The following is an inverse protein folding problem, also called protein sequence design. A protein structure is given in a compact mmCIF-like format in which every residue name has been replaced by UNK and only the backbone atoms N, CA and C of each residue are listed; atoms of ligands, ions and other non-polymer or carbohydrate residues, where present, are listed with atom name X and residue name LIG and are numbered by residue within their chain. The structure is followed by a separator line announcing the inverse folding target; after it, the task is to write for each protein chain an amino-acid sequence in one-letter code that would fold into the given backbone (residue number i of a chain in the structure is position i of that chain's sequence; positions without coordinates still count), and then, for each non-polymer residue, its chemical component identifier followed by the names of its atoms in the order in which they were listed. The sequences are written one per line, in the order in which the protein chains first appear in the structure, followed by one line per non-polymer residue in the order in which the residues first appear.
data_IF_973454069847
#
_entry.id   IF_973454069847
#
_cell.length_a   1.000
_cell.length_b   1.000
_cell.length_c   1.000
_cell.angle_alpha   90.00
_cell.angle_beta   90.00
_cell.angle_gamma   90.00
#
_symmetry.space_group_name_H-M   'P 1'
#
loop_
_entity.id
_entity.type
_entity.pdbx_description
1 polymer ?
#
# COMPACT_ATOMS: atom_id res chain seq x y z
N UNK A 1 -55.00 41.89 12.87
CA UNK A 1 -53.99 41.64 12.70
C UNK A 1 -53.44 39.92 12.29
N UNK A 2 -53.34 40.04 10.63
CA UNK A 2 -53.61 38.69 10.33
C UNK A 2 -52.02 37.92 9.97
N UNK A 3 -52.06 37.34 10.89
CA UNK A 3 -50.70 36.01 11.13
C UNK A 3 -50.72 35.43 9.40
N UNK A 4 -49.94 35.81 8.91
CA UNK A 4 -49.20 34.78 7.66
C UNK A 4 -48.29 33.64 7.35
N UNK A 5 -48.06 33.43 8.89
CA UNK A 5 -47.03 32.36 9.49
C UNK A 5 -47.72 31.69 10.76
N UNK A 6 -47.16 30.23 10.70
CA UNK A 6 -47.17 29.64 11.83
C UNK A 6 -45.93 28.75 12.07
N UNK A 7 -45.44 28.69 13.64
CA UNK A 7 -44.66 28.32 13.83
C UNK A 7 -44.39 26.72 14.58
N UNK A 8 -43.38 26.37 13.73
CA UNK A 8 -43.42 24.55 13.30
C UNK A 8 -41.59 24.06 14.07
N UNK A 9 -41.79 23.44 14.55
CA UNK A 9 -40.81 22.74 15.39
C UNK A 9 -40.04 22.12 14.21
N UNK A 10 -38.50 22.17 14.04
CA UNK A 10 -37.77 21.59 13.23
C UNK A 10 -36.78 20.58 14.05
N UNK A 11 -36.65 19.18 13.81
CA UNK A 11 -35.64 18.18 14.22
C UNK A 11 -34.14 18.19 13.87
N UNK A 12 -34.30 19.46 12.73
CA UNK A 12 -32.63 19.35 12.41
C UNK A 12 -31.98 20.68 13.27
N UNK A 13 -32.78 21.74 12.90
CA UNK A 13 -32.38 23.09 14.39
C UNK A 13 -32.65 22.83 15.35
N UNK A 14 -33.55 21.88 16.07
CA UNK A 14 -33.44 21.62 17.61
C UNK A 14 -34.70 22.97 17.69
N UNK A 15 -35.57 23.57 17.12
CA UNK A 15 -36.21 24.80 17.84
C UNK A 15 -37.57 24.77 16.77
N UNK A 16 -38.30 25.84 17.30
CA UNK A 16 -38.94 26.33 16.70
C UNK A 16 -38.99 27.32 15.55
N UNK A 17 -39.32 26.97 13.96
CA UNK A 17 -38.88 28.06 12.66
C UNK A 17 -40.51 28.64 12.59
N UNK A 18 -40.92 29.78 12.02
CA UNK A 18 -41.43 30.29 10.87
C UNK A 18 -41.60 29.48 9.70
N UNK A 19 -42.55 29.60 9.13
CA UNK A 19 -43.16 28.75 8.49
C UNK A 19 -44.55 29.79 7.52
N UNK A 20 -44.70 29.34 6.16
CA UNK A 20 -45.95 29.54 5.79
C UNK A 20 -47.30 28.88 6.54
N UNK A 21 -48.31 29.38 6.62
CA UNK A 21 -49.27 28.41 7.00
C UNK A 21 -49.91 27.35 6.12
N UNK A 22 -49.61 27.67 4.79
CA UNK A 22 -50.30 26.20 3.76
C UNK A 22 -49.16 25.77 3.65
N UNK A 23 -48.18 25.52 4.56
CA UNK A 23 -47.15 24.32 4.21
C UNK A 23 -47.95 23.33 5.69
N UNK A 24 -48.04 21.96 4.71
CA UNK A 24 -48.42 21.03 4.82
C UNK A 24 -47.54 19.62 5.25
N UNK A 25 -47.64 19.38 6.19
CA UNK A 25 -46.73 18.06 6.63
C UNK A 25 -47.09 16.87 5.55
N UNK A 26 -46.18 16.62 4.89
CA UNK A 26 -46.01 15.46 3.54
C UNK A 26 -45.49 14.58 4.41
N UNK A 27 -46.44 13.67 4.93
CA UNK A 27 -45.74 12.25 5.49
C UNK A 27 -46.15 11.47 4.32
N UNK A 28 -44.98 11.03 3.97
CA UNK A 28 -44.42 9.72 2.95
C UNK A 28 -44.72 8.67 3.61
N UNK A 29 -45.78 7.98 3.52
CA UNK A 29 -46.16 6.87 3.81
C UNK A 29 -45.37 6.07 3.48
N UNK A 30 -44.00 5.75 4.08
CA UNK A 30 -42.83 4.60 4.16
C UNK A 30 -43.71 3.08 4.73
N UNK A 31 -44.10 2.69 3.40
CA UNK A 31 -44.34 1.34 3.25
C UNK A 31 -43.10 0.57 4.00
N UNK A 32 -42.79 0.29 5.06
CA UNK A 32 -41.89 -0.54 5.71
C UNK A 32 -42.63 -1.85 5.22
N UNK A 33 -42.13 -2.99 4.32
CA UNK A 33 -42.73 -4.22 4.00
C UNK A 33 -41.71 -5.02 5.41
N UNK A 34 -42.67 -5.44 6.03
CA UNK A 34 -41.83 -6.11 7.52
C UNK A 34 -41.37 -7.36 6.40
N UNK A 35 -40.08 -7.48 6.32
CA UNK A 35 -39.37 -8.37 6.36
C UNK A 35 -38.62 -8.61 6.88
N UNK A 36 -39.19 -9.74 7.88
CA UNK A 36 -38.30 -10.65 8.70
C UNK A 36 -37.07 -11.49 8.10
N UNK A 37 -35.87 -10.54 7.14
CA UNK A 37 -34.78 -11.23 7.04
C UNK A 37 -34.27 -11.45 8.54
N UNK A 38 -34.08 -12.82 8.61
CA UNK A 38 -33.41 -13.34 10.00
C UNK A 38 -32.02 -12.64 10.12
N UNK A 39 -31.70 -11.76 10.96
CA UNK A 39 -30.74 -10.98 11.30
C UNK A 39 -29.93 -12.10 12.19
N UNK A 40 -29.71 -13.69 12.09
CA UNK A 40 -29.19 -14.80 12.76
C UNK A 40 -28.80 -15.41 12.06
N UNK A 41 -27.59 -15.41 11.22
CA UNK A 41 -26.69 -16.42 10.75
C UNK A 41 -25.85 -16.00 9.09
N UNK A 42 -25.19 -14.92 9.30
CA UNK A 42 -23.78 -14.84 8.54
C UNK A 42 -22.58 -13.42 9.40
N UNK A 43 -22.24 -14.17 9.93
CA UNK A 43 -20.56 -13.55 10.12
C UNK A 43 -19.76 -14.94 9.86
N UNK A 44 -20.03 -15.19 9.83
CA UNK A 44 -19.24 -16.88 8.66
C UNK A 44 -18.31 -16.71 7.65
N UNK A 45 -19.67 -15.92 6.70
CA UNK A 45 -19.17 -16.66 5.12
C UNK A 45 -17.96 -15.39 4.23
N UNK A 46 -17.83 -14.61 5.11
CA UNK A 46 -16.65 -13.35 4.75
C UNK A 46 -15.72 -13.82 5.57
N UNK A 47 -15.44 -14.86 6.41
CA UNK A 47 -14.21 -15.18 6.39
C UNK A 47 -13.56 -16.89 5.59
N UNK A 48 -14.29 -16.76 4.70
CA UNK A 48 -13.94 -18.28 4.23
C UNK A 48 -12.88 -17.46 2.39
N UNK A 49 -13.31 -16.62 1.97
CA UNK A 49 -12.81 -15.94 0.49
C UNK A 49 -11.14 -15.37 1.38
N UNK A 50 -10.32 -16.57 0.90
CA UNK A 50 -8.59 -16.21 0.87
C UNK A 50 -8.67 -14.61 -0.36
N UNK A 51 -9.02 -14.08 0.34
CA UNK A 51 -8.23 -12.37 -0.06
C UNK A 51 -7.04 -13.54 -0.85
N UNK A 52 -6.69 -13.10 -2.19
CA UNK A 52 -5.55 -13.30 -2.85
C UNK A 52 -5.15 -12.01 -2.62
N UNK A 53 -4.05 -11.98 -1.75
CA UNK A 53 -3.37 -10.82 -1.10
C UNK A 53 -2.40 -10.96 -2.35
N UNK A 54 -2.40 -9.35 -2.77
CA UNK A 54 -0.91 -9.86 -4.14
C UNK A 54 0.33 -9.57 -3.30
N UNK A 55 0.54 -10.44 -2.63
CA UNK A 55 1.16 -10.68 -1.37
C UNK A 55 2.33 -11.82 -1.57
N UNK A 56 3.96 -11.81 -1.47
CA UNK A 56 4.70 -12.55 -1.34
C UNK A 56 4.55 -13.84 0.01
N UNK A 57 4.34 -15.24 -0.07
CA UNK A 57 3.93 -16.31 0.66
C UNK A 57 5.43 -16.35 1.13
N UNK A 58 5.40 -16.26 2.84
CA UNK A 58 6.08 -16.45 3.80
C UNK A 58 5.29 -17.58 4.80
N UNK A 59 6.26 -17.92 5.71
CA UNK A 59 6.28 -18.89 6.37
C UNK A 59 4.85 -18.24 7.78
N UNK A 60 4.23 -19.49 8.40
CA UNK A 60 3.11 -18.74 9.19
C UNK A 60 3.60 -18.96 10.53
N UNK A 61 5.08 -19.31 10.93
CA UNK A 61 5.24 -19.39 12.06
C UNK A 61 6.22 -18.16 12.58
N UNK A 62 6.09 -17.46 12.05
CA UNK A 62 6.80 -16.27 11.98
C UNK A 62 5.56 -14.86 12.39
N UNK A 63 5.84 -14.14 13.50
CA UNK A 63 4.78 -12.84 13.07
C UNK A 63 4.34 -12.05 11.81
N UNK A 64 3.71 -11.78 11.33
CA UNK A 64 3.38 -11.37 10.01
C UNK A 64 3.87 -10.22 9.97
N UNK A 65 3.44 -8.79 10.95
CA UNK A 65 4.46 -7.70 11.28
C UNK A 65 5.71 -7.95 11.13
N UNK A 66 6.24 -9.03 11.11
CA UNK A 66 8.13 -9.01 10.89
C UNK A 66 8.22 -8.37 9.70
N UNK A 67 7.49 -8.90 8.48
CA UNK A 67 7.97 -9.09 7.22
C UNK A 67 7.66 -7.48 6.71
N UNK A 68 6.07 -6.86 7.12
CA UNK A 68 5.80 -5.58 6.88
C UNK A 68 6.83 -4.61 7.50
N UNK A 69 7.63 -4.56 8.58
CA UNK A 69 8.38 -4.09 9.74
C UNK A 69 9.81 -4.04 8.50
N UNK A 70 10.08 -5.33 7.94
CA UNK A 70 11.64 -5.68 6.97
C UNK A 70 10.81 -5.13 5.67
N UNK A 71 9.72 -4.67 5.33
CA UNK A 71 9.21 -4.37 4.11
C UNK A 71 9.78 -2.65 4.05
N UNK A 72 9.23 -2.40 4.86
CA UNK A 72 9.05 -0.83 4.89
C UNK A 72 10.06 -0.39 6.05
N UNK A 73 11.05 -0.95 6.50
CA UNK A 73 11.92 -0.26 6.90
C UNK A 73 11.63 0.22 8.71
N UNK A 74 10.87 -0.71 9.19
CA UNK A 74 10.65 -0.32 10.45
C UNK A 74 10.76 -0.96 11.67
N UNK A 75 10.42 -0.64 12.76
CA UNK A 75 10.80 -2.03 13.83
C UNK A 75 12.11 -1.80 13.99
N UNK A 76 12.88 -3.36 14.13
CA UNK A 76 13.96 -3.68 14.55
C UNK A 76 15.15 -3.68 12.44
N UNK A 77 14.50 -3.27 11.78
CA UNK A 77 14.85 -3.35 10.52
C UNK A 77 15.06 -2.04 9.85
N UNK A 78 15.35 -0.99 10.49
CA UNK A 78 15.93 0.44 10.28
C UNK A 78 17.18 0.22 9.23
N UNK A 79 17.46 0.63 8.17
CA UNK A 79 18.64 1.12 7.52
C UNK A 79 19.66 0.80 8.13
N UNK A 80 20.62 0.17 7.65
CA UNK A 80 22.09 0.15 8.58
C UNK A 80 22.23 -0.59 10.02
N UNK A 81 21.21 -1.31 10.53
CA UNK A 81 21.22 -2.41 11.41
C UNK A 81 21.57 -3.38 11.40
N UNK A 82 22.37 -4.13 12.32
CA UNK A 82 22.90 -5.28 12.10
C UNK A 82 22.69 -6.12 12.48
N UNK A 83 23.30 -7.62 12.43
CA UNK A 83 23.08 -9.41 13.21
C UNK A 83 21.03 -8.99 14.29
N UNK A 84 20.14 -8.71 13.29
CA UNK A 84 18.81 -8.78 14.13
C UNK A 84 18.55 -9.80 13.78
N UNK A 85 18.12 -10.24 15.15
CA UNK A 85 17.44 -11.26 15.67
C UNK A 85 15.85 -11.40 15.22
N UNK A 86 15.52 -12.80 14.48
CA UNK A 86 14.40 -13.21 14.14
C UNK A 86 13.36 -14.09 14.89
N UNK A 87 12.65 -13.93 15.67
CA UNK A 87 11.61 -14.95 16.55
C UNK A 87 10.76 -15.96 15.71
N UNK A 88 10.17 -17.12 16.16
CA UNK A 88 8.90 -17.36 15.66
C UNK A 88 8.17 -16.71 16.91
N UNK A 89 6.80 -17.33 16.62
CA UNK A 89 5.61 -16.49 17.62
C UNK A 89 5.56 -17.46 18.91
N UNK A 90 6.33 -18.60 19.00
CA UNK A 90 6.58 -18.73 20.42
C UNK A 90 8.18 -18.65 21.74
N UNK A 91 8.35 -17.06 20.17
CA UNK A 91 9.62 -16.89 21.04
C UNK A 91 10.91 -17.56 20.84
N UNK A 92 11.29 -18.72 20.26
CA UNK A 92 12.18 -19.78 19.56
C UNK A 92 13.31 -18.60 18.80
N UNK A 93 14.44 -18.64 18.63
CA UNK A 93 15.23 -17.53 17.71
C UNK A 93 15.10 -18.61 16.70
N UNK A 94 14.61 -18.35 15.65
CA UNK A 94 14.70 -19.14 13.91
C UNK A 94 15.92 -19.18 12.98
N UNK A 95 16.76 -17.52 13.38
CA UNK A 95 17.81 -16.72 12.81
C UNK A 95 18.20 -15.45 12.76
N UNK A 96 19.43 -14.91 12.01
CA UNK A 96 19.74 -13.63 12.14
C UNK A 96 20.00 -13.17 10.91
N UNK A 97 19.66 -12.03 10.69
CA UNK A 97 20.01 -11.31 9.68
C UNK A 97 21.66 -10.34 9.90
N UNK A 98 22.14 -11.17 9.96
CA UNK A 98 23.86 -10.76 10.30
C UNK A 98 25.00 -10.82 9.18
N UNK A 99 24.58 -10.99 7.88
CA UNK A 99 25.28 -10.92 6.34
C UNK A 99 26.11 -9.49 5.80
N UNK A 100 24.88 -8.89 6.15
CA UNK A 100 24.75 -7.29 5.87
C UNK A 100 23.98 -6.66 6.42
N UNK A 101 24.47 -4.89 6.58
CA UNK A 101 23.63 -3.73 7.33
C UNK A 101 22.42 -4.26 6.66
N UNK A 102 21.43 -4.10 7.34
CA UNK A 102 20.35 -3.58 6.68
C UNK A 102 19.62 -2.25 5.95
N UNK A 103 19.06 -3.20 4.45
CA UNK A 103 19.07 -2.27 3.68
C UNK A 103 18.04 -1.42 3.58
N UNK A 104 18.41 0.39 3.03
CA UNK A 104 17.45 0.88 2.64
C UNK A 104 16.76 1.11 1.32
N UNK A 105 15.31 0.19 1.40
CA UNK A 105 14.64 -0.04 0.69
C UNK A 105 13.41 1.28 0.47
N UNK A 106 13.58 2.73 0.63
CA UNK A 106 13.01 4.08 0.51
C UNK A 106 13.10 3.95 -1.16
N UNK A 107 14.05 3.40 -2.21
CA UNK A 107 13.78 3.40 -3.35
C UNK A 107 12.73 3.02 -4.32
N UNK A 108 12.30 2.07 -3.63
CA UNK A 108 11.14 1.40 -3.52
C UNK A 108 9.70 2.29 -3.86
N UNK A 109 9.25 1.66 -5.12
CA UNK A 109 7.77 3.12 -5.15
C UNK A 109 6.75 2.25 -3.84
N UNK A 110 6.20 3.18 -3.45
CA UNK A 110 5.05 2.33 -2.06
C UNK A 110 4.39 1.56 -2.46
N UNK A 111 4.11 1.39 -3.98
CA UNK A 111 2.87 0.15 -4.52
C UNK A 111 4.05 -0.97 -4.69
N UNK A 112 5.55 -1.09 -4.15
CA UNK A 112 6.13 -2.24 -4.91
C UNK A 112 6.46 -2.41 -5.80
N UNK A 113 6.11 -2.08 -6.60
CA UNK A 113 6.12 -2.25 -8.64
C UNK A 113 7.60 -1.46 -8.94
N UNK A 114 8.04 -0.58 -8.67
CA UNK A 114 9.15 0.07 -9.58
C UNK A 114 10.13 0.52 -8.32
N UNK A 115 11.76 0.08 -9.21
CA UNK A 115 12.59 1.40 -8.14
C UNK A 115 13.24 2.10 -8.64
N UNK A 116 13.67 3.34 -7.90
CA UNK A 116 14.58 4.27 -8.69
C UNK A 116 15.65 3.96 -8.54
N UNK A 117 16.57 3.81 -9.85
CA UNK A 117 18.03 3.99 -10.15
C UNK A 117 18.67 5.06 -10.76
N UNK A 118 17.87 5.90 -11.45
CA UNK A 118 18.15 7.50 -10.84
C UNK A 118 17.76 8.33 -10.83
N UNK A 119 18.10 9.73 -10.33
CA UNK A 119 17.11 10.85 -10.05
C UNK A 119 15.73 11.07 -10.83
N UNK A 120 15.61 10.47 -12.33
CA UNK A 120 14.79 10.80 -13.01
C UNK A 120 14.06 8.85 -13.50
N UNK A 121 15.12 7.71 -13.37
CA UNK A 121 14.30 6.87 -14.06
C UNK A 121 13.93 5.82 -12.73
N UNK A 122 12.84 5.47 -13.33
CA UNK A 122 12.63 4.19 -12.29
C UNK A 122 13.33 2.74 -13.19
N UNK A 123 12.96 1.71 -12.93
CA UNK A 123 12.81 0.20 -13.34
C UNK A 123 12.38 -0.94 -12.67
N UNK A 124 11.58 -1.32 -13.81
CA UNK A 124 10.44 -2.36 -13.82
C UNK A 124 10.38 -3.12 -14.54
N UNK A 125 9.41 -4.18 -14.82
CA UNK A 125 9.09 -5.15 -15.79
C UNK A 125 7.63 -4.65 -16.82
N UNK A 126 7.91 -5.15 -18.27
CA UNK A 126 8.01 -4.12 -19.40
C UNK A 126 6.00 -4.53 -19.42
N UNK A 127 5.79 -5.86 -18.80
CA UNK A 127 3.95 -6.34 -18.64
C UNK A 127 3.09 -5.48 -17.68
N UNK A 128 3.90 -4.84 -16.98
CA UNK A 128 3.26 -3.60 -15.90
C UNK A 128 2.62 -2.91 -16.60
N UNK A 129 1.87 -2.83 -17.80
CA UNK A 129 1.69 -1.63 -18.44
C UNK A 129 0.47 -0.67 -17.95
N UNK A 130 -0.28 -0.76 -16.45
CA UNK A 130 -1.54 -0.52 -15.96
C UNK A 130 -1.14 1.05 -14.85
N UNK A 131 0.31 0.88 -14.81
CA UNK A 131 0.68 2.12 -13.81
C UNK A 131 1.46 3.30 -15.08
N UNK A 132 0.18 4.58 -13.99
CA UNK A 132 0.85 5.80 -14.51
C UNK A 132 2.07 6.75 -14.10
N UNK A 133 1.98 6.62 -12.69
CA UNK A 133 2.78 7.28 -11.59
C UNK A 133 3.07 6.28 -10.39
N UNK A 134 4.21 6.85 -9.70
CA UNK A 134 4.81 6.18 -8.70
C UNK A 134 4.72 7.23 -7.33
N UNK A 135 4.78 6.93 -6.27
CA UNK A 135 4.94 7.48 -5.25
C UNK A 135 6.54 7.23 -4.58
N UNK A 136 7.40 7.94 -3.43
CA UNK A 136 8.26 7.35 -2.62
C UNK A 136 8.24 7.94 -1.33
N UNK A 137 8.88 7.38 -0.69
CA UNK A 137 9.30 7.77 0.98
C UNK A 137 7.43 7.83 1.39
N UNK A 138 7.43 8.74 1.96
CA UNK A 138 6.21 8.33 3.03
C UNK A 138 4.62 8.15 2.03
N UNK A 139 4.78 8.54 0.92
CA UNK A 139 3.79 8.21 -0.26
C UNK A 139 2.63 9.48 -0.21
N UNK A 140 2.80 10.54 -0.10
CA UNK A 140 2.34 11.54 -0.37
C UNK A 140 3.20 13.05 -1.13
N UNK A 141 3.57 11.67 -2.28
CA UNK A 141 3.91 13.23 -3.56
C UNK A 141 3.60 11.76 -5.10
N UNK A 142 3.37 12.00 -5.80
CA UNK A 142 3.28 11.47 -7.17
C UNK A 142 4.51 11.95 -8.35
N UNK A 143 4.93 10.88 -9.12
CA UNK A 143 5.56 11.05 -10.12
C UNK A 143 5.44 10.92 -11.24
N UNK A 144 4.87 11.11 -12.28
CA UNK A 144 4.10 10.86 -13.45
C UNK A 144 5.13 10.23 -14.49
N UNK A 145 5.09 8.73 -15.06
CA UNK A 145 5.59 8.78 -16.46
C UNK A 145 5.37 9.19 -17.43
N UNK A 146 6.62 9.96 -18.07
CA UNK A 146 6.73 10.73 -19.68
C UNK A 146 6.84 9.80 -20.56
N UNK A 147 7.79 8.48 -20.51
CA UNK A 147 7.81 7.35 -21.21
C UNK A 147 8.34 6.34 -20.55
N UNK A 148 7.62 5.34 -20.81
CA UNK A 148 8.01 4.08 -20.78
C UNK A 148 9.30 3.69 -20.45
N UNK A 149 9.78 3.69 -21.78
CA UNK A 149 11.24 3.09 -21.95
C UNK A 149 11.45 1.74 -22.30
N UNK A 150 10.44 1.11 -23.14
CA UNK A 150 10.77 -0.62 -22.97
C UNK A 150 11.80 -1.19 -23.53
N UNK A 151 12.36 -1.95 -23.10
CA UNK A 151 13.39 -2.91 -23.65
C UNK A 151 12.54 -3.56 -25.24
N UNK A 152 13.12 -3.70 -26.03
CA UNK A 152 12.85 -3.94 -27.45
C UNK A 152 12.15 -5.78 -26.86
N UNK A 153 12.93 -6.57 -26.49
CA UNK A 153 12.97 -8.27 -26.45
C UNK A 153 12.85 -8.15 -25.29
N UNK A 154 13.58 -8.22 -24.28
CA UNK A 154 13.24 -8.50 -22.83
C UNK A 154 12.21 -8.15 -21.87
N UNK A 155 11.07 -8.69 -20.75
CA UNK A 155 10.42 -8.34 -19.87
C UNK A 155 11.06 -7.16 -19.19
N UNK A 156 11.87 -6.14 -19.36
CA UNK A 156 12.10 -4.99 -18.93
C UNK A 156 11.94 -3.36 -19.26
N UNK A 157 11.70 -2.44 -18.77
CA UNK A 157 11.38 -1.30 -19.00
C UNK A 157 12.31 0.03 -17.84
N UNK A 158 12.50 0.88 -18.28
CA UNK A 158 12.99 1.86 -17.63
C UNK A 158 12.72 3.79 -17.70
N UNK A 159 11.14 3.38 -16.93
CA UNK A 159 10.17 4.99 -16.75
C UNK A 159 10.93 5.77 -16.51
N UNK A 160 11.11 6.88 -17.67
CA UNK A 160 11.44 7.93 -17.02
C UNK A 160 10.11 9.04 -16.78
N UNK A 161 10.37 9.32 -15.52
CA UNK A 161 9.62 10.13 -14.53
C UNK A 161 9.30 11.65 -15.30
N UNK A 162 8.50 12.42 -14.82
CA UNK A 162 8.31 13.76 -14.89
C UNK A 162 8.67 15.04 -14.46
N UNK A 163 9.18 14.67 -13.34
CA UNK A 163 10.51 15.21 -12.07
C UNK A 163 11.15 14.78 -11.13
N UNK A 164 12.50 15.17 -11.07
CA UNK A 164 13.56 14.31 -10.54
C UNK A 164 12.69 14.41 -9.15
N UNK A 165 13.13 12.72 -8.41
CA UNK A 165 12.88 12.29 -6.92
C UNK A 165 13.57 13.74 -6.21
N UNK A 166 12.95 13.46 -5.20
CA UNK A 166 14.17 14.88 -3.90
C UNK A 166 13.58 13.43 -2.77
N UNK A 167 12.75 12.92 -2.26
CA UNK A 167 12.34 12.55 -0.97
C UNK A 167 13.69 10.99 -0.55
N UNK A 168 14.08 10.45 -1.83
CA UNK A 168 14.42 9.54 -1.30
C UNK A 168 16.15 9.22 -2.44
N UNK A 169 17.14 8.26 -1.98
CA UNK A 169 18.00 8.34 -3.17
C UNK A 169 17.86 7.13 -3.98
N UNK A 170 18.41 7.22 -5.53
CA UNK A 170 18.38 5.88 -6.36
C UNK A 170 18.95 5.17 -5.73
N UNK A 171 18.43 3.39 -6.05
CA UNK A 171 19.19 2.33 -5.45
C UNK A 171 20.61 2.31 -6.67
N UNK A 172 21.70 1.97 -5.86
CA UNK A 172 22.77 1.35 -7.08
C UNK A 172 22.80 0.18 -7.92
N UNK A 173 22.82 0.14 -9.15
CA UNK A 173 22.52 -1.11 -10.24
C UNK A 173 24.05 -1.74 -10.01
N UNK A 174 23.64 -3.06 -10.05
CA UNK A 174 25.05 -3.85 -10.14
C UNK A 174 25.36 -3.42 -11.38
N UNK A 175 27.34 -3.23 -11.51
CA UNK A 175 27.82 -3.51 -12.41
C UNK A 175 27.76 -4.55 -13.25
N UNK A 176 27.84 -6.19 -12.57
CA UNK A 176 28.18 -7.13 -13.41
C UNK A 176 26.98 -7.46 -14.28
N UNK A 177 25.94 -6.91 -14.56
CA UNK A 177 25.08 -7.14 -15.35
C UNK A 177 24.19 -8.30 -15.37
N UNK A 178 24.01 -9.16 -16.46
CA UNK A 178 24.25 -10.07 -17.08
C UNK A 178 25.08 -10.99 -17.17
N UNK A 179 26.05 -11.01 -16.29
CA UNK A 179 27.29 -11.82 -16.78
C UNK A 179 26.97 -13.16 -15.65
N UNK A 180 27.16 -14.53 -16.53
CA UNK A 180 26.82 -15.81 -16.32
C UNK A 180 27.54 -16.33 -14.70
N UNK A 181 26.46 -16.36 -13.91
CA UNK A 181 26.92 -16.95 -12.66
C UNK A 181 27.92 -15.85 -11.39
N UNK A 182 27.48 -14.80 -12.46
CA UNK A 182 28.21 -13.33 -11.55
C UNK A 182 27.57 -13.76 -9.97
N UNK A 183 26.52 -13.98 -9.33
CA UNK A 183 25.65 -13.94 -8.67
C UNK A 183 25.38 -14.92 -7.59
N UNK A 184 26.58 -16.22 -8.29
CA UNK A 184 26.46 -17.31 -7.48
C UNK A 184 27.98 -17.08 -6.82
N UNK A 185 28.92 -16.16 -6.56
CA UNK A 185 30.25 -16.29 -6.04
C UNK A 185 30.24 -15.28 -4.39
N UNK A 186 29.98 -16.64 -3.73
CA UNK A 186 28.99 -16.44 -2.09
C UNK A 186 29.71 -15.71 -1.13
N UNK A 187 31.17 -14.90 -1.53
CA UNK A 187 32.11 -14.11 -0.91
C UNK A 187 31.83 -12.79 -1.08
N UNK A 188 30.92 -12.59 -2.49
CA UNK A 188 30.96 -11.22 -2.70
C UNK A 188 29.56 -10.78 -2.34
N UNK A 189 28.51 -12.01 -3.03
CA UNK A 189 27.26 -11.51 -3.02
C UNK A 189 26.72 -12.80 -1.69
N UNK A 190 27.46 -11.81 -0.21
CA UNK A 190 26.59 -12.53 0.45
C UNK A 190 25.32 -13.50 1.24
N UNK A 191 24.36 -12.12 0.53
CA UNK A 191 22.73 -12.02 1.26
C UNK A 191 22.40 -11.74 -0.18
N UNK A 192 20.79 -11.83 -0.24
CA UNK A 192 19.96 -10.99 -1.15
C UNK A 192 18.47 -10.82 -0.85
N UNK A 193 18.19 -9.64 -0.66
CA UNK A 193 16.65 -9.11 -0.04
C UNK A 193 15.51 -9.28 -1.17
N UNK A 194 14.63 -9.43 -0.75
CA UNK A 194 13.47 -8.38 -1.82
C UNK A 194 12.47 -8.41 -0.78
N UNK A 195 11.63 -6.95 -1.95
CA UNK A 195 10.64 -6.40 -0.86
C UNK A 195 9.16 -6.10 -2.56
#
# INVERSE_FOLDING_TARGET
MNKVYSLKYCPVTGGLIAVSELARRVIKKTCRRLTHILLAGIPAICLCYSQISLAGIVRSDIAYQIYRDFAENKGLFVPGANDIPVYDKDGKLVGRLGKAPMADFSSVSSNGVATLVSPQYIVSVKHNGGYRSVSFGNGKNTYSLVDRNNHPSIDFHAPRLNKLVTEVIPSAVTSEGTKANAYKYTERYTAFYRV
#
